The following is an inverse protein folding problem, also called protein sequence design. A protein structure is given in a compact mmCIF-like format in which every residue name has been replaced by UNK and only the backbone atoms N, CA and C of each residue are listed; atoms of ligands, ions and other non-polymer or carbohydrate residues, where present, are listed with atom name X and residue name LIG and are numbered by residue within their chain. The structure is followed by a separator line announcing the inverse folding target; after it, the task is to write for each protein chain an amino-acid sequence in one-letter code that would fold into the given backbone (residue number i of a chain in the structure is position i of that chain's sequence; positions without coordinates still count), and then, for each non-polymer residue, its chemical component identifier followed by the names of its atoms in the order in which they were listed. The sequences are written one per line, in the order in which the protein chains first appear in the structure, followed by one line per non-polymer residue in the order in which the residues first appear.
data_IF_161837727339
#
_entry.id   IF_161837727339
#
_cell.length_a   1.000
_cell.length_b   1.000
_cell.length_c   1.000
_cell.angle_alpha   90.00
_cell.angle_beta   90.00
_cell.angle_gamma   90.00
#
_symmetry.space_group_name_H-M   'P 1'
#
loop_
_entity.id
_entity.type
_entity.pdbx_description
1 polymer ?
#
# COMPACT_ATOMS: atom_id res chain seq x y z
N UNK A 1 9.24 -24.49 -7.50
CA UNK A 1 9.19 -24.20 -7.48
C UNK A 1 8.99 -22.92 -7.41
N UNK A 2 9.53 -22.22 -6.80
CA UNK A 2 9.22 -21.74 -7.67
C UNK A 2 8.60 -20.95 -7.12
N UNK A 3 8.30 -21.04 -6.64
CA UNK A 3 7.21 -20.22 -5.98
C UNK A 3 7.83 -19.22 -6.88
N UNK A 4 6.92 -18.34 -7.50
CA UNK A 4 7.15 -16.95 -6.94
C UNK A 4 7.33 -16.01 -6.17
N UNK A 5 7.98 -15.65 -5.46
CA UNK A 5 7.61 -14.78 -4.56
C UNK A 5 7.17 -13.14 -5.15
N UNK A 6 5.60 -12.89 -4.79
CA UNK A 6 5.35 -11.82 -5.31
C UNK A 6 5.20 -10.74 -4.88
N UNK A 7 6.12 -9.92 -4.84
CA UNK A 7 6.70 -8.75 -3.91
C UNK A 7 5.09 -7.47 -4.39
N UNK A 8 4.22 -6.95 -3.51
CA UNK A 8 3.38 -6.25 -3.84
C UNK A 8 3.16 -5.20 -2.70
N UNK A 9 2.51 -4.24 -2.93
CA UNK A 9 2.57 -3.33 -2.61
C UNK A 9 0.77 -2.84 -2.39
N UNK A 10 -0.34 -3.09 -1.15
CA UNK A 10 -1.28 -2.63 -1.83
C UNK A 10 -1.91 -1.21 -0.89
N UNK A 11 -2.63 -0.43 -1.50
CA UNK A 11 -3.29 0.82 -0.77
C UNK A 11 -4.86 0.78 -1.53
N UNK A 12 -5.25 0.69 -0.05
CA UNK A 12 -6.83 1.09 0.34
C UNK A 12 -7.05 1.91 -0.19
N UNK A 13 -7.75 3.12 -0.55
CA UNK A 13 -8.26 4.55 -0.94
C UNK A 13 -9.95 4.53 -0.56
N UNK A 14 -10.03 6.08 -0.34
CA UNK A 14 -11.16 6.90 -0.88
C UNK A 14 -10.80 8.02 -1.70
N UNK A 15 -11.85 8.45 -2.99
CA UNK A 15 -11.16 9.44 -3.46
C UNK A 15 -11.38 10.64 -3.03
N UNK A 16 -11.72 10.86 -1.75
CA UNK A 16 -11.67 12.34 -1.68
C UNK A 16 -10.46 12.23 -0.14
N UNK A 17 -9.63 11.40 -0.09
CA UNK A 17 -9.05 10.73 1.33
C UNK A 17 -7.79 11.78 1.19
N UNK A 18 -7.29 13.30 1.77
CA UNK A 18 -5.96 13.23 2.05
C UNK A 18 -4.93 12.73 2.32
N UNK A 19 -5.12 12.41 3.16
CA UNK A 19 -4.01 11.04 3.93
C UNK A 19 -3.57 10.26 2.86
N UNK A 20 -4.65 9.64 1.96
CA UNK A 20 -4.84 8.87 1.00
C UNK A 20 -3.61 9.25 -0.06
N UNK A 21 -4.15 10.66 -0.20
CA UNK A 21 -3.20 11.49 -1.23
C UNK A 21 -1.75 11.30 -0.90
N UNK A 22 -1.60 11.52 0.72
CA UNK A 22 0.28 11.86 1.11
C UNK A 22 0.38 10.33 0.93
N UNK A 23 -0.34 9.55 1.25
CA UNK A 23 0.90 8.27 1.52
C UNK A 23 1.07 7.73 -0.27
N UNK A 24 0.10 7.91 -0.63
CA UNK A 24 0.70 7.49 -2.91
C UNK A 24 1.70 8.23 -2.83
N UNK A 25 1.27 9.63 -2.26
CA UNK A 25 2.84 10.26 -2.93
C UNK A 25 4.29 10.24 -2.34
N UNK A 26 4.37 9.35 -0.99
CA UNK A 26 5.37 9.13 -0.47
C UNK A 26 5.82 7.53 -0.82
N UNK A 27 4.78 7.18 -1.49
CA UNK A 27 5.49 5.64 -2.53
C UNK A 27 6.05 6.13 -3.66
N UNK A 28 5.40 6.86 -4.64
CA UNK A 28 5.27 7.77 -5.61
C UNK A 28 6.64 8.63 -5.97
N UNK A 29 7.12 9.20 -4.79
CA UNK A 29 8.35 9.14 -4.27
C UNK A 29 9.79 8.36 -4.50
N UNK A 30 9.53 7.41 -3.76
CA UNK A 30 9.71 6.02 -3.45
C UNK A 30 10.17 5.58 -4.75
N UNK A 31 9.49 5.73 -6.17
CA UNK A 31 9.20 4.92 -7.20
C UNK A 31 9.12 3.36 -7.26
N UNK A 32 7.66 2.91 -6.29
CA UNK A 32 7.45 1.61 -6.30
C UNK A 32 5.99 1.74 -7.05
N UNK A 33 5.96 0.61 -7.43
CA UNK A 33 4.36 0.09 -7.89
C UNK A 33 3.80 0.16 -6.70
N UNK A 34 2.63 0.28 -6.85
CA UNK A 34 1.88 -0.21 -6.28
C UNK A 34 -0.03 -0.59 -7.09
N UNK A 35 -0.19 -1.60 -6.01
CA UNK A 35 -2.07 -1.56 -6.60
C UNK A 35 -2.84 -0.65 -5.68
N UNK A 36 -3.78 0.59 -6.41
CA UNK A 36 -4.45 1.23 -5.38
C UNK A 36 -5.95 0.73 -5.52
N UNK A 37 -6.61 0.40 -4.23
CA UNK A 37 -8.27 -0.78 -4.28
C UNK A 37 -9.25 0.72 -3.93
N UNK A 38 -10.08 1.27 -4.27
CA UNK A 38 -10.65 1.93 -3.55
C UNK A 38 -11.67 1.28 -3.09
N UNK A 39 -12.13 2.11 -1.96
CA UNK A 39 -13.28 0.79 -1.22
C UNK A 39 -14.74 1.65 -1.12
N UNK A 40 -14.80 2.39 -1.67
CA UNK A 40 -16.10 3.49 -2.06
C UNK A 40 -17.38 1.85 -2.29
N UNK A 41 -17.28 1.24 -3.24
CA UNK A 41 -18.09 0.65 -3.84
C UNK A 41 -17.78 -0.86 -2.99
N UNK A 42 -17.29 -0.97 -1.87
CA UNK A 42 -17.13 -2.50 -1.47
C UNK A 42 -18.14 -3.07 -0.95
N UNK A 43 -18.85 -4.16 -1.42
CA UNK A 43 -20.08 -5.04 -0.75
C UNK A 43 -20.30 -5.03 0.70
N UNK A 44 -20.77 -5.43 1.34
CA UNK A 44 -20.39 -5.37 2.80
C UNK A 44 -19.81 -6.47 3.28
N UNK A 45 -19.71 -7.40 2.64
CA UNK A 45 -18.52 -8.51 2.84
C UNK A 45 -17.17 -8.25 2.52
N UNK A 46 -16.89 -7.69 1.43
CA UNK A 46 -15.54 -7.12 1.16
C UNK A 46 -15.05 -5.98 2.25
N UNK A 47 -16.17 -5.25 2.81
CA UNK A 47 -15.74 -4.36 3.81
C UNK A 47 -15.52 -5.15 5.05
N UNK A 48 -16.08 -5.75 5.47
CA UNK A 48 -15.87 -6.92 6.29
C UNK A 48 -14.45 -7.17 6.09
N UNK A 49 -14.11 -7.76 4.83
CA UNK A 49 -12.83 -8.29 5.16
C UNK A 49 -11.49 -7.58 5.32
N UNK A 50 -11.84 -6.37 4.38
CA UNK A 50 -11.04 -5.48 4.42
C UNK A 50 -10.50 -5.14 6.40
N UNK A 51 -11.55 -4.35 6.90
CA UNK A 51 -11.63 -4.24 8.43
C UNK A 51 -10.42 -5.27 8.92
N UNK A 52 -11.10 -6.63 9.01
CA UNK A 52 -10.42 -7.53 9.33
C UNK A 52 -9.09 -7.61 8.90
N UNK A 53 -9.08 -7.79 7.89
CA UNK A 53 -7.34 -7.43 7.36
C UNK A 53 -6.58 -6.18 7.75
N UNK A 54 -7.30 -5.35 8.23
CA UNK A 54 -6.31 -3.96 8.77
C UNK A 54 -6.87 -4.07 10.44
N UNK A 55 -7.06 -4.94 10.78
CA UNK A 55 -6.50 -5.27 12.37
C UNK A 55 -7.99 -4.26 12.90
N UNK A 56 -9.07 -4.59 12.29
CA UNK A 56 -10.07 -3.63 13.06
C UNK A 56 -10.47 -2.27 12.34
N UNK A 57 -9.74 -1.55 11.60
CA UNK A 57 -9.28 -0.12 11.14
C UNK A 57 -10.30 -0.47 9.92
N UNK A 58 -11.21 1.32 10.45
CA UNK A 58 -12.36 1.07 9.25
C UNK A 58 -11.66 2.21 8.05
N UNK A 59 -10.16 2.82 8.46
CA UNK A 59 -9.99 4.32 7.81
C UNK A 59 -9.73 3.68 6.85
N UNK A 60 -9.12 4.70 6.03
CA UNK A 60 -8.19 4.76 4.89
C UNK A 60 -7.17 6.16 4.85
N UNK A 61 -6.08 6.21 4.41
CA UNK A 61 -5.59 4.25 3.68
C UNK A 61 -5.29 3.55 4.29
N UNK A 62 -5.26 2.57 4.05
CA UNK A 62 -4.53 1.39 4.54
C UNK A 62 -3.06 0.82 3.86
N UNK A 63 -2.28 0.18 4.01
CA UNK A 63 -1.47 0.37 3.26
C UNK A 63 -0.81 -1.34 3.74
N UNK A 64 -0.30 -2.40 2.33
CA UNK A 64 0.18 -3.45 2.86
C UNK A 64 1.20 -3.42 1.67
N UNK A 65 2.63 -4.49 2.80
CA UNK A 65 3.52 -4.94 1.84
C UNK A 65 3.74 -6.12 2.35
N UNK A 66 3.89 -6.80 0.71
CA UNK A 66 3.67 -8.21 0.66
C UNK A 66 2.83 -8.97 1.36
N UNK A 67 1.69 -8.34 1.81
CA UNK A 67 0.81 -8.92 2.75
C UNK A 67 0.53 -8.46 4.19
N UNK A 68 1.85 -7.75 4.80
CA UNK A 68 2.52 -7.61 5.87
C UNK A 68 1.40 -6.19 5.56
N UNK A 69 0.88 -5.71 7.21
CA UNK A 69 -0.04 -4.49 7.05
C UNK A 69 0.75 -3.78 7.97
N UNK A 70 0.63 -2.78 6.95
CA UNK A 70 1.71 -1.63 7.61
C UNK A 70 1.28 -0.94 8.76
N UNK A 71 -0.18 0.08 7.99
CA UNK A 71 -1.15 0.48 9.14
C UNK A 71 -1.49 1.83 7.46
N UNK A 72 -2.15 2.86 8.27
CA UNK A 72 -2.41 4.05 7.43
C UNK A 72 -1.16 5.17 7.16
N UNK A 73 -1.84 6.09 6.89
CA UNK A 73 -0.52 7.23 6.49
C UNK A 73 0.57 7.39 7.90
N UNK A 74 -0.25 7.62 9.51
CA UNK A 74 1.15 7.62 9.75
C UNK A 74 1.95 6.82 10.10
N UNK A 75 1.62 5.41 10.26
CA UNK A 75 2.58 4.48 9.66
C UNK A 75 3.00 4.04 9.09
N UNK A 76 2.79 4.90 8.06
CA UNK A 76 3.69 4.74 6.90
C UNK A 76 5.24 5.89 7.03
N UNK A 77 4.62 7.00 7.30
CA UNK A 77 5.19 8.07 7.31
C UNK A 77 6.48 7.70 8.57
N UNK A 78 5.74 6.91 9.58
CA UNK A 78 6.74 6.70 10.79
C UNK A 78 7.96 5.53 10.51
N UNK A 79 7.10 4.83 9.17
CA UNK A 79 8.47 3.88 8.74
C UNK A 79 10.17 5.06 8.48
N UNK A 80 9.19 5.62 7.33
CA UNK A 80 9.85 6.72 6.83
C UNK A 80 11.14 7.19 7.41
N UNK A 81 10.16 8.31 8.26
CA UNK A 81 11.28 8.66 9.57
C UNK A 81 12.15 7.89 9.90
N UNK A 82 12.13 6.76 10.74
CA UNK A 82 12.65 5.53 11.63
C UNK A 82 13.74 4.72 10.37
N UNK A 83 13.98 5.68 9.13
CA UNK A 83 14.78 4.69 7.59
C UNK A 83 14.74 3.25 7.60
N UNK A 84 13.61 2.53 8.24
CA UNK A 84 12.87 1.22 7.69
C UNK A 84 11.91 0.97 6.32
N UNK A 85 11.39 2.29 6.08
CA UNK A 85 10.88 2.14 4.86
C UNK A 85 11.41 1.89 3.74
N UNK A 86 12.93 2.13 3.26
CA UNK A 86 13.15 2.01 2.29
C UNK A 86 14.27 0.03 2.04
N UNK A 87 14.30 -0.63 2.95
CA UNK A 87 14.36 -1.43 3.78
C UNK A 87 13.31 -2.51 2.67
N UNK A 88 11.88 -1.96 3.76
CA UNK A 88 10.60 -3.02 3.28
C UNK A 88 10.30 -2.38 1.51
N UNK A 89 10.97 -1.66 0.95
CA UNK A 89 10.55 -1.57 -0.46
C UNK A 89 11.40 -2.06 -1.54
N UNK A 90 12.66 -1.99 -0.81
CA UNK A 90 14.05 -2.80 -1.53
C UNK A 90 13.64 -3.56 -2.68
N UNK A 91 12.86 -4.65 -2.56
CA UNK A 91 12.52 -5.61 -3.42
C UNK A 91 11.61 -5.46 -4.19
N UNK A 92 10.86 -4.35 -4.40
CA UNK A 92 9.45 -4.33 -5.17
C UNK A 92 9.74 -3.42 -6.16
N UNK A 93 9.07 -3.97 -7.44
CA UNK A 93 8.70 -3.77 -8.26
C UNK A 93 8.99 -1.95 -8.78
N UNK A 94 9.74 -1.63 -9.63
CA UNK A 94 9.83 -0.15 -9.55
C UNK A 94 8.77 -0.02 -10.96
N UNK A 95 7.95 1.71 -10.52
CA UNK A 95 7.46 1.88 -11.88
C UNK A 95 7.97 2.38 -12.83
N UNK A 96 9.52 3.01 -12.70
CA UNK A 96 10.18 3.09 -14.33
C UNK A 96 10.91 1.82 -15.03
N UNK A 97 11.03 0.91 -14.19
CA UNK A 97 11.21 -0.69 -14.55
C UNK A 97 9.92 -1.02 -15.75
N UNK A 98 8.69 -0.94 -15.44
CA UNK A 98 7.88 -1.35 -15.84
C UNK A 98 7.80 -0.12 -17.73
N UNK A 99 8.00 0.77 -17.47
CA UNK A 99 8.42 2.01 -18.59
C UNK A 99 9.66 1.61 -19.18
N UNK A 100 10.31 1.18 -19.11
CA UNK A 100 11.37 0.91 -19.44
C UNK A 100 11.62 -0.58 -20.39
N UNK A 101 10.47 -1.17 -19.47
CA UNK A 101 10.26 -2.80 -20.22
C UNK A 101 9.43 -2.81 -21.35
N UNK A 102 8.86 -1.10 -21.45
CA UNK A 102 7.80 -1.61 -22.96
C UNK A 102 8.76 -0.99 -24.07
#
# INVERSE_FOLDING_TARGET
MNKAILHTIIVYTLASCPYCIKAKALLDEKNVAYEEIEVSNFTQEEKEKFIKKSGGKKTVPQIFIDNMHVGGCDALFALEKEGRLDKLLENQPKKTSLAAGA
#
